data_IF_660601753440
#
_entry.id   IF_660601753440
#
_cell.length_a   1.000
_cell.length_b   1.000
_cell.length_c   1.000
_cell.angle_alpha   90.00
_cell.angle_beta   90.00
_cell.angle_gamma   90.00
#
_symmetry.space_group_name_H-M   'P 1'
#
loop_
_entity.id
_entity.type
_entity.pdbx_description
1 polymer ?
#
# COMPACT_ATOMS: atom_id res chain seq x y z
N UNK A 1 -6.14 3.71 0.14
CA UNK A 1 -7.50 3.68 0.48
C UNK A 1 -7.70 2.63 -1.28
N UNK A 2 -8.43 1.35 -0.28
CA UNK A 2 -8.86 0.36 -1.28
C UNK A 2 -9.47 -0.96 -0.59
N UNK A 3 -9.71 -1.81 -2.14
CA UNK A 3 -10.49 -3.00 -1.23
C UNK A 3 -10.06 -3.63 -2.94
N UNK A 4 -9.84 -4.93 -2.97
CA UNK A 4 -9.79 -5.74 -4.61
C UNK A 4 -10.37 -7.30 -3.90
N UNK A 5 -10.59 -8.13 -5.03
CA UNK A 5 -10.70 -9.32 -5.47
C UNK A 5 -9.33 -9.85 -5.82
N UNK A 6 -8.96 -11.04 -5.30
CA UNK A 6 -8.25 -12.11 -5.95
C UNK A 6 -8.48 -12.99 -6.29
N UNK A 7 -8.07 -13.96 -7.54
CA UNK A 7 -8.56 -14.70 -8.05
C UNK A 7 -8.61 -16.63 -6.81
N UNK A 8 -9.43 -17.04 -6.93
CA UNK A 8 -10.21 -18.11 -5.92
C UNK A 8 -11.16 -17.32 -4.89
N UNK A 9 -11.52 -16.65 -5.05
CA UNK A 9 -12.96 -15.23 -4.21
C UNK A 9 -12.05 -14.83 -2.75
N UNK A 10 -10.80 -14.98 -2.61
CA UNK A 10 -10.13 -14.06 -1.93
C UNK A 10 -10.64 -12.53 -1.80
N UNK A 11 -10.73 -11.99 -1.01
CA UNK A 11 -11.25 -10.08 -0.64
C UNK A 11 -10.79 -9.54 0.02
N UNK A 12 -9.91 -8.54 -0.59
CA UNK A 12 -9.00 -7.89 0.94
C UNK A 12 -9.95 -6.20 1.37
N UNK A 13 -9.55 -5.77 2.12
CA UNK A 13 -10.07 -4.66 2.29
C UNK A 13 -8.86 -3.73 3.15
N UNK A 14 -8.65 -2.19 2.79
CA UNK A 14 -7.81 -2.06 3.52
C UNK A 14 -8.00 -1.32 4.81
N UNK A 15 -7.23 -1.04 5.53
CA UNK A 15 -7.33 0.23 7.16
C UNK A 15 -8.05 1.09 6.65
N UNK A 16 -7.07 1.65 5.79
CA UNK A 16 -7.59 3.39 5.26
C UNK A 16 -9.25 3.11 4.37
N UNK A 17 -9.85 2.10 3.94
CA UNK A 17 -11.17 2.07 3.31
C UNK A 17 -12.22 1.63 4.73
N UNK A 18 -11.69 0.98 5.11
CA UNK A 18 -12.51 0.96 6.49
C UNK A 18 -12.78 2.19 7.53
N UNK A 19 -11.38 3.18 7.75
CA UNK A 19 -11.91 4.41 8.50
C UNK A 19 -12.49 5.32 7.82
N UNK A 20 -12.83 4.87 6.29
CA UNK A 20 -13.50 5.88 6.05
C UNK A 20 -15.10 5.55 5.55
N UNK A 21 -15.16 4.72 6.04
CA UNK A 21 -16.67 3.66 5.93
C UNK A 21 -17.59 4.35 6.70
N UNK A 22 -18.92 4.97 6.43
CA UNK A 22 -19.70 5.58 8.29
C UNK A 22 -20.72 4.87 7.91
N UNK A 23 -21.27 3.59 7.70
CA UNK A 23 -21.93 2.55 8.30
C UNK A 23 -21.51 1.11 7.77
N UNK A 24 -22.29 -0.05 8.23
CA UNK A 24 -22.27 -1.13 7.67
C UNK A 24 -22.76 -1.57 6.10
N UNK A 25 -23.79 -0.82 5.38
CA UNK A 25 -24.08 -0.87 4.27
C UNK A 25 -23.68 -0.60 3.20
N UNK A 26 -22.91 0.81 3.62
CA UNK A 26 -21.32 1.26 2.75
C UNK A 26 -20.49 -0.09 2.58
N UNK A 27 -20.25 -0.69 3.54
CA UNK A 27 -19.23 -1.88 3.42
C UNK A 27 -19.67 -3.02 2.92
N UNK A 28 -21.21 -3.15 3.21
CA UNK A 28 -21.87 -3.96 2.56
C UNK A 28 -22.01 -4.01 0.79
N UNK A 29 -22.26 -2.93 0.44
CA UNK A 29 -21.92 -2.94 -0.82
C UNK A 29 -20.68 -3.06 -1.56
N UNK A 30 -19.60 -2.35 -0.67
CA UNK A 30 -18.17 -2.50 -1.70
C UNK A 30 -17.94 -4.06 -1.37
N UNK A 31 -18.04 -4.77 -0.51
CA UNK A 31 -17.86 -6.50 -0.60
C UNK A 31 -18.80 -6.67 -1.89
N UNK A 32 -19.88 -6.44 -1.88
CA UNK A 32 -20.73 -7.29 -2.66
C UNK A 32 -20.21 -6.42 -4.18
N UNK A 33 -19.49 -5.36 -4.64
CA UNK A 33 -18.73 -5.34 -5.32
C UNK A 33 -17.78 -6.14 -5.55
N UNK A 34 -16.69 -6.22 -5.10
CA UNK A 34 -15.39 -7.36 -5.03
C UNK A 34 -16.11 -8.32 -5.62
N UNK A 35 -17.22 -9.18 -5.00
CA UNK A 35 -17.82 -10.04 -4.79
C UNK A 35 -18.22 -10.00 -6.30
N UNK A 36 -18.71 -9.20 -6.83
CA UNK A 36 -19.57 -9.01 -8.38
C UNK A 36 -18.36 -9.28 -9.46
N UNK A 37 -17.24 -8.92 -9.10
CA UNK A 37 -15.96 -9.09 -9.92
C UNK A 37 -15.49 -10.41 -9.83
N UNK A 38 -15.84 -11.03 -8.69
CA UNK A 38 -15.41 -12.47 -8.88
C UNK A 38 -16.16 -13.13 -9.40
N UNK A 39 -17.54 -12.99 -9.02
CA UNK A 39 -18.60 -13.99 -9.64
C UNK A 39 -19.17 -13.96 -11.51
N UNK A 40 -18.48 -12.50 -12.26
CA UNK A 40 -18.86 -12.03 -12.78
C UNK A 40 -17.36 -12.55 -14.05
N UNK A 41 -16.60 -13.04 -13.22
CA UNK A 41 -15.05 -13.23 -13.40
C UNK A 41 -14.43 -12.25 -14.45
N UNK A 42 -14.80 -11.01 -14.10
CA UNK A 42 -14.05 -10.11 -14.90
C UNK A 42 -12.09 -9.95 -14.85
N UNK A 43 -11.88 -10.37 -14.17
CA UNK A 43 -10.50 -10.62 -13.60
C UNK A 43 -10.09 -11.48 -14.96
N UNK A 44 -10.99 -12.87 -15.30
CA UNK A 44 -10.20 -13.40 -15.96
C UNK A 44 -10.58 -13.39 -17.59
N UNK A 45 -11.81 -12.24 -17.58
CA UNK A 45 -12.45 -11.78 -18.79
C UNK A 45 -11.15 -10.75 -19.40
N UNK A 46 -10.49 -10.35 -18.33
CA UNK A 46 -9.44 -8.63 -18.64
C UNK A 46 -7.99 -9.77 -19.23
N UNK A 47 -8.03 -10.52 -18.61
CA UNK A 47 -6.68 -11.47 -18.61
C UNK A 47 -6.63 -12.65 -20.02
N UNK A 48 -7.54 -12.47 -20.54
CA UNK A 48 -8.21 -13.10 -21.65
C UNK A 48 -8.05 -11.87 -23.19
N UNK A 49 -8.30 -10.68 -22.79
CA UNK A 49 -8.23 -9.91 -23.44
C UNK A 49 -7.05 -8.90 -23.45
N UNK A 50 -6.16 -9.42 -22.35
CA UNK A 50 -4.42 -8.72 -22.30
C UNK A 50 -3.87 -9.86 -22.93
N UNK A 51 -4.04 -10.90 -23.04
CA UNK A 51 -3.59 -11.93 -23.72
C UNK A 51 -3.31 -11.53 -25.15
N UNK A 52 -4.45 -11.57 -26.28
CA UNK A 52 -4.57 -10.48 -27.18
C UNK A 52 -3.74 -9.19 -27.77
N UNK A 53 -3.85 -8.28 -26.31
CA UNK A 53 -2.69 -7.08 -26.38
C UNK A 53 -1.71 -7.55 -26.46
N UNK A 54 -1.28 -8.44 -25.86
CA UNK A 54 0.24 -8.55 -25.42
C UNK A 54 0.83 -9.27 -26.40
N UNK A 55 0.35 -9.95 -27.21
CA UNK A 55 1.12 -9.99 -28.88
C UNK A 55 1.55 -8.56 -29.54
N UNK A 56 1.12 -7.59 -28.62
CA UNK A 56 1.26 -5.87 -29.97
C UNK A 56 2.39 -5.24 -28.67
N UNK A 57 2.11 -5.83 -27.62
CA UNK A 57 3.33 -4.92 -26.28
C UNK A 57 4.25 -5.04 -26.01
N UNK A 58 4.66 -6.44 -26.63
CA UNK A 58 6.16 -6.87 -26.32
C UNK A 58 7.22 -6.16 -27.01
N UNK A 59 7.34 -4.83 -27.75
CA UNK A 59 7.44 -3.97 -28.26
C UNK A 59 8.66 -2.37 -27.67
N UNK A 60 8.03 -1.93 -26.24
CA UNK A 60 8.19 -1.09 -25.23
C UNK A 60 8.73 -0.76 -23.75
N UNK A 61 8.92 -1.87 -23.08
CA UNK A 61 9.01 -1.83 -21.84
C UNK A 61 10.26 -2.95 -20.89
N UNK A 62 11.21 -3.26 -21.68
CA UNK A 62 12.00 -4.39 -21.60
C UNK A 62 13.18 -3.24 -21.11
N UNK A 63 13.45 -3.02 -19.49
CA UNK A 63 14.38 -1.97 -18.81
C UNK A 63 15.01 -2.52 -17.99
N UNK A 64 13.94 -3.07 -16.86
CA UNK A 64 14.52 -3.59 -15.40
C UNK A 64 13.81 -4.76 -15.24
N UNK A 65 13.23 -5.81 -15.96
CA UNK A 65 12.66 -7.11 -15.53
C UNK A 65 14.02 -8.26 -15.73
N UNK A 66 15.24 -7.66 -16.25
CA UNK A 66 15.82 -8.31 -16.78
C UNK A 66 17.42 -8.89 -16.19
N UNK A 67 17.70 -8.51 -15.34
CA UNK A 67 19.09 -8.69 -14.35
C UNK A 67 19.03 -9.64 -13.40
N UNK A 68 18.13 -10.15 -12.68
CA UNK A 68 18.44 -10.91 -12.13
C UNK A 68 17.21 -12.26 -12.91
N UNK A 69 18.36 -13.17 -12.85
CA UNK A 69 17.51 -14.36 -13.74
C UNK A 69 18.05 -15.47 -12.59
N UNK A 70 17.11 -16.07 -11.40
CA UNK A 70 17.23 -16.81 -10.72
C UNK A 70 16.29 -16.02 -9.27
N UNK A 71 15.99 -17.88 -8.37
CA UNK A 71 14.64 -17.50 -7.48
C UNK A 71 14.79 -16.76 -6.66
N UNK A 72 15.97 -15.08 -6.44
CA UNK A 72 16.32 -14.04 -5.34
C UNK A 72 15.25 -13.11 -6.40
N UNK A 73 15.52 -13.11 -7.29
CA UNK A 73 14.44 -12.20 -8.53
C UNK A 73 12.82 -12.41 -8.58
N UNK A 74 12.37 -13.42 -8.20
CA UNK A 74 11.39 -14.17 -8.06
C UNK A 74 10.61 -13.88 -6.64
N UNK A 75 11.88 -14.11 -5.54
CA UNK A 75 11.26 -13.33 -4.26
C UNK A 75 11.27 -11.83 -4.31
N UNK A 76 11.69 -10.80 -5.13
CA UNK A 76 11.30 -9.86 -5.47
C UNK A 76 10.35 -9.16 -5.59
N UNK A 77 9.29 -9.64 -6.70
CA UNK A 77 8.67 -10.03 -7.84
C UNK A 77 7.39 -10.91 -7.76
N UNK A 78 7.55 -11.82 -7.13
CA UNK A 78 6.34 -13.15 -7.37
C UNK A 78 5.27 -12.60 -6.00
N UNK A 79 5.83 -12.88 -5.18
CA UNK A 79 4.95 -12.34 -3.76
C UNK A 79 4.31 -10.73 -4.21
N UNK A 80 5.10 -9.91 -4.18
CA UNK A 80 4.48 -8.70 -4.54
C UNK A 80 3.96 -8.56 -6.05
N UNK A 81 4.48 -8.96 -6.90
CA UNK A 81 3.97 -8.38 -8.01
C UNK A 81 2.82 -8.85 -8.76
N UNK A 82 2.27 -9.93 -8.81
CA UNK A 82 1.29 -10.73 -9.35
C UNK A 82 -0.26 -9.96 -8.50
N UNK A 83 -0.06 -9.41 -7.51
CA UNK A 83 -0.90 -8.66 -6.16
C UNK A 83 -1.10 -7.07 -6.61
N UNK A 84 0.52 -6.64 -6.70
CA UNK A 84 0.76 -5.54 -7.48
C UNK A 84 -0.38 -5.41 -8.85
N UNK A 85 -0.05 -6.39 -9.63
CA UNK A 85 -0.36 -6.15 -11.16
C UNK A 85 -1.88 -6.62 -11.06
N UNK A 86 -2.74 -7.39 -10.06
CA UNK A 86 -4.13 -7.39 -10.15
C UNK A 86 -4.44 -5.92 -9.08
N UNK A 87 -3.73 -5.28 -8.24
CA UNK A 87 -4.39 -4.45 -7.58
C UNK A 87 -3.88 -3.14 -8.43
N UNK A 88 -3.32 -2.73 -9.77
CA UNK A 88 -3.19 -1.53 -10.40
C UNK A 88 -3.92 -1.58 -11.66
N UNK A 89 -4.51 -2.81 -12.18
CA UNK A 89 -5.12 -2.80 -13.63
C UNK A 89 -6.49 -2.43 -13.06
N UNK A 90 -7.00 -1.45 -13.67
CA UNK A 90 -7.87 -0.82 -14.02
C UNK A 90 -9.15 -1.61 -14.70
N UNK A 91 -10.61 -1.58 -14.40
CA UNK A 91 -11.71 -2.29 -14.79
C UNK A 91 -12.25 -1.83 -15.73
N UNK A 92 -12.84 -2.39 -16.75
CA UNK A 92 -13.68 -1.24 -17.87
C UNK A 92 -14.80 -1.06 -17.17
N UNK A 93 -15.03 0.61 -17.73
CA UNK A 93 -16.62 0.93 -17.52
C UNK A 93 -17.67 -0.08 -17.14
N UNK A 94 -18.07 -0.88 -18.25
CA UNK A 94 -18.97 -2.22 -18.14
C UNK A 94 -18.75 -3.06 -17.28
N UNK A 95 -18.08 -3.33 -16.87
CA UNK A 95 -17.34 -4.33 -15.34
C UNK A 95 -17.84 -3.74 -14.14
N UNK A 96 -17.49 -2.54 -14.53
CA UNK A 96 -17.61 -1.49 -13.12
C UNK A 96 -19.31 -1.31 -12.91
N UNK A 97 -20.32 -1.69 -13.76
CA UNK A 97 -21.33 -0.89 -13.99
C UNK A 97 -22.35 -2.53 -13.23
N UNK A 98 -21.43 -3.13 -13.92
CA UNK A 98 -22.27 -4.88 -14.00
C UNK A 98 -21.68 -5.07 -11.69
N UNK A 99 -20.54 -5.29 -11.64
CA UNK A 99 -20.12 -5.08 -9.99
C UNK A 99 -20.99 -4.32 -9.33
N UNK A 100 -20.90 -2.84 -9.58
CA UNK A 100 -22.07 -2.07 -8.95
C UNK A 100 -23.41 -2.42 -8.61
N UNK A 101 -23.71 -2.82 -9.87
CA UNK A 101 -25.48 -3.53 -9.84
C UNK A 101 -25.52 -4.51 -9.12
N UNK A 102 -24.08 -5.94 -9.13
CA UNK A 102 -24.34 -6.90 -8.08
C UNK A 102 -24.35 -6.64 -6.39
N UNK A 103 -23.42 -5.56 -6.43
CA UNK A 103 -23.00 -5.18 -5.25
C UNK A 103 -24.31 -4.64 -4.23
N UNK A 104 -25.11 -4.16 -4.73
CA UNK A 104 -26.10 -3.59 -4.39
C UNK A 104 -27.19 -4.85 -4.38
N UNK A 105 -27.67 -5.47 -5.51
CA UNK A 105 -28.46 -6.55 -5.33
C UNK A 105 -28.12 -7.61 -4.36
N UNK A 106 -26.63 -7.97 -3.67
CA UNK A 106 -26.73 -8.34 -2.84
C UNK A 106 -26.20 -7.61 -1.52
N UNK A 107 -26.47 -6.79 -1.20
CA UNK A 107 -26.61 -6.03 0.16
C UNK A 107 -28.10 -5.70 0.31
N UNK A 108 -28.79 -5.22 -0.46
CA UNK A 108 -30.34 -5.27 -0.27
C UNK A 108 -30.39 -6.63 -0.06
N UNK A 109 -30.72 -7.90 -0.61
CA UNK A 109 -31.18 -9.19 -0.33
C UNK A 109 -30.57 -9.40 1.03
N UNK A 110 -29.87 -9.28 1.48
CA UNK A 110 -29.07 -9.29 2.84
C UNK A 110 -29.80 -8.41 4.29
N UNK A 111 -30.84 -7.11 3.81
CA UNK A 111 -31.50 -6.22 4.07
C UNK A 111 -30.95 -5.08 4.53
N UNK A 112 -29.45 -5.00 3.95
CA UNK A 112 -29.11 -3.05 4.09
C UNK A 112 -29.67 -2.87 3.22
N UNK A 113 -29.45 -1.18 3.46
CA UNK A 113 -30.58 -0.18 2.62
C UNK A 113 -28.69 -0.08 1.78
N UNK A 114 -29.07 -0.07 0.69
CA UNK A 114 -27.88 -0.27 -0.37
C UNK A 114 -27.78 1.53 -0.95
N UNK A 115 -29.11 1.86 -0.95
CA UNK A 115 -29.25 3.20 -0.90
C UNK A 115 -27.58 4.11 -0.46
N UNK A 116 -27.35 3.58 0.88
CA UNK A 116 -26.25 4.15 1.57
C UNK A 116 -24.57 4.07 0.69
N UNK A 117 -24.48 3.25 -0.19
CA UNK A 117 -23.05 2.88 -0.77
C UNK A 117 -22.79 4.33 -1.79
N UNK A 118 -23.55 4.65 -2.14
CA UNK A 118 -23.13 5.72 -3.01
C UNK A 118 -22.47 6.94 -1.69
N UNK A 119 -22.59 6.79 -0.92
CA UNK A 119 -22.20 8.09 0.02
C UNK A 119 -20.37 8.04 0.26
N UNK A 120 -20.00 6.32 0.51
CA UNK A 120 -18.62 6.16 0.42
C UNK A 120 -18.26 6.45 -1.08
N UNK A 121 -18.24 6.65 -2.20
CA UNK A 121 -17.85 6.81 -3.69
C UNK A 121 -17.49 8.08 -3.45
N UNK A 122 -18.92 8.81 -2.91
CA UNK A 122 -18.48 10.71 -2.84
C UNK A 122 -17.50 10.41 -1.82
N UNK A 123 -17.35 10.09 -0.88
CA UNK A 123 -15.93 10.13 -0.17
C UNK A 123 -14.81 10.02 -0.85
N UNK A 124 -14.67 8.87 -1.54
CA UNK A 124 -13.57 8.88 -2.59
C UNK A 124 -13.40 9.74 -3.45
N UNK A 125 -14.58 10.40 -4.07
CA UNK A 125 -14.16 11.85 -4.83
C UNK A 125 -13.63 12.99 -4.55
N UNK A 126 -14.16 12.89 -3.09
CA UNK A 126 -13.91 14.40 -1.87
C UNK A 126 -12.30 14.07 -1.91
N UNK A 127 -12.10 12.93 -1.23
CA UNK A 127 -10.30 12.34 -1.50
C UNK A 127 -9.31 12.65 -2.47
N UNK A 128 -10.13 12.54 -3.89
CA UNK A 128 -9.27 12.58 -5.25
C UNK A 128 -9.17 14.28 -5.17
N UNK A 129 -9.81 14.74 -4.69
CA UNK A 129 -10.42 16.65 -5.22
C UNK A 129 -8.76 17.10 -4.17
N UNK A 130 -8.57 16.65 -2.49
CA UNK A 130 -8.09 17.32 -1.98
C UNK A 130 -6.02 16.52 -2.31
N UNK A 131 -6.36 15.92 -3.19
CA UNK A 131 -4.84 14.88 -2.89
C UNK A 131 -3.97 15.62 -3.89
N UNK A 132 -5.02 16.43 -4.97
CA UNK A 132 -4.56 17.31 -6.26
C UNK A 132 -3.41 16.66 -7.21
N UNK A 133 -3.11 15.26 -6.68
CA UNK A 133 -2.42 14.74 -7.59
C UNK A 133 -2.29 12.73 -7.35
N UNK A 134 -2.55 12.62 -6.09
CA UNK A 134 -2.89 11.18 -5.82
C UNK A 134 -4.14 10.75 -5.34
N UNK A 135 -4.78 9.79 -7.49
CA UNK A 135 -5.61 8.81 -7.21
C UNK A 135 -6.03 7.77 -6.07
N UNK A 136 -6.68 7.82 -5.01
CA UNK A 136 -7.61 6.95 -4.26
C UNK A 136 -6.89 5.71 -5.25
N UNK A 137 -6.17 4.29 -4.53
CA UNK A 137 -5.78 3.18 -4.86
C UNK A 137 -7.37 2.57 -5.20
N UNK A 138 -8.68 2.43 -4.43
CA UNK A 138 -9.75 2.29 -5.17
C UNK A 138 -9.70 2.53 -6.48
N UNK A 139 -9.78 4.26 -6.89
CA UNK A 139 -10.50 4.94 -8.25
C UNK A 139 -9.60 4.38 -9.32
N UNK A 140 -8.40 4.22 -8.76
CA UNK A 140 -7.42 3.48 -9.94
C UNK A 140 -7.60 2.12 -10.56
N UNK A 141 -8.07 1.56 -9.51
CA UNK A 141 -8.55 0.00 -10.11
C UNK A 141 -9.96 0.24 -10.44
N UNK A 142 -10.71 0.85 -10.01
CA UNK A 142 -12.16 1.00 -10.33
C UNK A 142 -12.80 2.29 -10.67
N UNK A 143 -12.08 2.83 -11.80
CA UNK A 143 -12.43 4.07 -12.18
C UNK A 143 -14.10 4.12 -12.42
N UNK A 144 -14.66 5.36 -12.01
CA UNK A 144 -16.03 5.78 -11.86
C UNK A 144 -16.68 5.70 -13.03
N UNK A 145 -17.80 4.71 -13.73
CA UNK A 145 -18.43 4.93 -14.91
C UNK A 145 -18.99 6.28 -15.18
N UNK A 146 -19.36 7.24 -14.37
CA UNK A 146 -19.61 8.68 -14.48
C UNK A 146 -21.27 9.16 -14.01
N UNK A 147 -22.26 7.69 -13.79
CA UNK A 147 -22.53 8.03 -13.55
C UNK A 147 -23.13 7.46 -11.82
N UNK A 148 -22.23 6.38 -11.21
CA UNK A 148 -22.04 5.32 -10.13
C UNK A 148 -23.29 6.23 -9.20
N UNK A 149 -22.81 6.94 -8.38
CA UNK A 149 -23.40 7.85 -7.50
C UNK A 149 -25.42 7.58 -7.22
N UNK A 150 -26.08 8.54 -8.38
CA UNK A 150 -27.41 7.80 -9.01
C UNK A 150 -27.50 6.97 -9.40
N UNK A 151 -26.71 5.93 -9.88
CA UNK A 151 -27.59 4.30 -10.04
C UNK A 151 -26.88 3.53 -9.21
N UNK A 152 -26.41 3.42 -7.87
CA UNK A 152 -26.72 3.46 -6.76
C UNK A 152 -27.73 3.76 -6.37
N UNK A 153 -27.97 4.94 -6.13
CA UNK A 153 -29.23 5.19 -5.34
C UNK A 153 -30.35 4.74 -5.75
N UNK A 154 -30.61 5.02 -7.11
CA UNK A 154 -31.83 4.56 -7.85
C UNK A 154 -32.02 3.18 -7.64
N UNK A 155 -30.93 2.48 -7.73
CA UNK A 155 -31.09 0.68 -8.22
C UNK A 155 -30.96 0.07 -6.59
N UNK A 156 -30.27 0.34 -5.64
CA UNK A 156 -30.70 0.06 -4.23
C UNK A 156 -32.12 0.62 -3.52
N UNK A 157 -33.06 1.73 -4.41
CA UNK A 157 -34.46 2.21 -3.79
C UNK A 157 -35.13 0.63 -4.78
N UNK A 158 -35.11 0.45 -5.86
CA UNK A 158 -35.71 -0.55 -6.52
C UNK A 158 -35.34 -1.79 -6.11
N UNK A 159 -34.41 -2.28 -5.68
CA UNK A 159 -34.10 -3.41 -5.19
C UNK A 159 -34.87 -3.55 -3.41
N UNK A 160 -34.56 -2.66 -2.99
CA UNK A 160 -35.29 -2.56 -1.42
C UNK A 160 -37.11 -2.69 -1.45
N UNK A 161 -37.70 -2.61 -2.57
CA UNK A 161 -39.02 -2.61 -2.87
C UNK A 161 -39.09 -4.03 -3.50
N UNK A 162 -38.44 -4.76 -4.11
CA UNK A 162 -38.29 -5.73 -4.78
C UNK A 162 -38.15 -7.06 -3.80
N UNK A 163 -37.19 -6.52 -2.97
CA UNK A 163 -36.83 -7.61 -1.64
C UNK A 163 -38.03 -7.59 -0.42
N UNK A 164 -39.49 -6.55 -0.28
CA UNK A 164 -40.44 -6.10 0.64
C UNK A 164 -39.40 -5.70 1.86
N UNK A 165 -38.42 -4.68 1.63
CA UNK A 165 -37.93 -4.07 2.60
C UNK A 165 -36.37 -4.70 2.69
N UNK A 166 -35.16 -3.32 2.84
CA UNK A 166 -34.10 -3.22 2.96
C UNK A 166 -33.58 -1.98 3.66
N UNK A 167 -33.49 -1.85 4.88
CA UNK A 167 -33.33 -0.73 5.72
C UNK A 167 -32.03 -1.03 6.99
N UNK A 168 -31.22 -1.62 6.82
CA UNK A 168 -30.03 -1.89 7.86
C UNK A 168 -29.16 -0.69 7.35
N UNK A 169 -28.76 -0.03 8.19
CA UNK A 169 -27.76 0.88 7.95
C UNK A 169 -26.47 0.31 8.49
N UNK A 170 -26.84 -0.07 9.73
CA UNK A 170 -25.38 -0.52 10.91
C UNK A 170 -24.08 0.62 11.01
N UNK A 171 -24.46 1.58 11.23
CA UNK A 171 -23.69 2.93 11.46
C UNK A 171 -23.08 3.04 13.03
N UNK A 172 -23.54 2.79 14.30
CA UNK A 172 -22.99 2.64 15.45
C UNK A 172 -22.30 1.23 15.51
N UNK A 173 -23.09 -0.10 15.23
CA UNK A 173 -21.75 -1.35 14.89
C UNK A 173 -20.50 -1.15 14.23
N UNK A 174 -20.37 -0.42 13.14
CA UNK A 174 -19.55 -0.35 12.56
C UNK A 174 -18.50 0.47 13.28
N UNK A 175 -18.85 1.46 13.58
CA UNK A 175 -18.26 2.64 14.57
C UNK A 175 -17.02 2.36 15.19
N UNK A 176 -18.15 1.53 16.39
CA UNK A 176 -17.71 0.33 17.58
C UNK A 176 -16.56 -0.72 16.86
N UNK A 177 -16.55 -1.21 15.76
CA UNK A 177 -15.27 -2.16 15.21
C UNK A 177 -14.28 -1.15 14.53
N UNK A 178 -14.01 -0.28 14.25
CA UNK A 178 -13.11 0.89 13.67
C UNK A 178 -12.55 1.93 14.48
N UNK A 179 -12.90 1.75 15.76
CA UNK A 179 -12.58 2.06 16.99
C UNK A 179 -10.93 1.72 17.10
N UNK A 180 -9.88 2.30 17.10
CA UNK A 180 -8.63 2.13 17.18
C UNK A 180 -7.94 1.66 16.53
N UNK A 181 -8.53 1.51 15.07
CA UNK A 181 -8.02 0.93 14.21
C UNK A 181 -6.75 2.25 13.52
N UNK A 182 -5.47 1.76 13.11
CA UNK A 182 -4.47 2.91 12.71
C UNK A 182 -5.14 3.59 11.42
N UNK A 183 -5.22 4.81 11.85
CA UNK A 183 -4.84 6.01 10.93
C UNK A 183 -3.61 6.10 10.29
N UNK A 184 -3.44 6.19 8.85
CA UNK A 184 -2.46 6.42 8.23
C UNK A 184 -1.58 5.53 8.16
N UNK A 185 -0.11 5.73 7.86
CA UNK A 185 1.16 4.91 8.34
C UNK A 185 1.18 4.28 9.59
N UNK A 186 1.81 3.37 9.62
CA UNK A 186 2.49 3.09 11.05
C UNK A 186 3.91 3.04 11.08
N UNK A 187 4.18 4.13 11.84
CA UNK A 187 5.61 4.87 12.48
C UNK A 187 6.20 3.08 12.90
N UNK A 188 5.41 2.93 13.45
CA UNK A 188 6.21 1.01 14.00
C UNK A 188 6.72 0.09 12.54
N UNK A 189 6.64 0.31 11.76
CA UNK A 189 6.97 -0.18 10.65
C UNK A 189 7.92 0.35 9.38
N UNK A 190 8.38 1.41 10.36
CA UNK A 190 9.15 2.36 9.34
C UNK A 190 8.70 3.81 8.98
N UNK A 191 9.59 4.94 9.54
CA UNK A 191 9.50 5.75 8.90
C UNK A 191 10.95 6.70 8.73
N UNK A 192 11.04 7.81 8.11
CA UNK A 192 11.81 8.76 7.48
C UNK A 192 12.31 9.65 8.83
N UNK A 193 13.12 9.56 9.03
CA UNK A 193 13.34 11.14 10.41
C UNK A 193 14.62 11.53 10.25
N UNK A 194 15.11 12.77 10.00
CA UNK A 194 16.47 13.43 10.30
C UNK A 194 17.36 12.63 9.57
N UNK A 195 17.13 12.10 8.14
CA UNK A 195 17.90 11.67 7.04
C UNK A 195 18.30 10.48 7.68
N UNK A 196 17.36 9.71 7.95
CA UNK A 196 17.41 8.39 8.59
C UNK A 196 15.91 7.49 8.49
N UNK A 197 15.75 6.36 7.84
CA UNK A 197 15.01 5.12 8.20
C UNK A 197 14.99 4.20 9.22
N UNK A 198 14.05 4.78 10.18
CA UNK A 198 13.96 4.05 11.69
C UNK A 198 12.88 2.86 11.37
N UNK A 199 13.22 1.96 12.04
CA UNK A 199 12.50 0.74 12.04
C UNK A 199 11.84 0.41 13.20
N UNK A 200 11.06 0.49 14.19
CA UNK A 200 11.07 0.60 15.84
C UNK A 200 11.04 -0.74 15.99
N UNK A 201 9.68 -1.28 15.09
CA UNK A 201 9.49 -3.19 15.82
C UNK A 201 10.95 -3.96 15.77
N UNK A 202 11.44 -3.48 14.27
CA UNK A 202 12.50 -4.74 14.13
C UNK A 202 13.78 -4.15 14.92
N UNK A 203 13.58 -2.75 15.62
CA UNK A 203 15.03 -2.66 16.03
C UNK A 203 16.33 -1.67 15.38
N UNK A 204 16.16 -1.46 14.08
CA UNK A 204 16.75 -0.69 13.12
C UNK A 204 16.67 0.43 12.67
N UNK A 205 17.91 0.88 11.85
CA UNK A 205 17.79 2.17 11.27
C UNK A 205 19.18 1.93 10.45
N UNK A 206 18.99 3.07 9.29
CA UNK A 206 19.81 2.94 8.38
C UNK A 206 19.77 4.53 7.95
N UNK A 207 21.03 5.43 7.14
CA UNK A 207 20.91 6.53 6.80
C UNK A 207 20.46 6.49 5.30
N UNK A 208 19.38 7.48 5.19
CA UNK A 208 19.17 8.19 3.68
C UNK A 208 19.75 8.96 2.97
N UNK A 209 20.05 8.77 1.75
CA UNK A 209 20.93 9.76 1.00
C UNK A 209 19.73 11.12 0.56
N UNK A 210 20.30 12.27 0.98
CA UNK A 210 19.37 13.16 0.40
C UNK A 210 19.43 13.08 -1.29
N UNK A 211 17.84 13.98 -1.33
CA UNK A 211 16.98 13.62 -2.46
C UNK A 211 17.15 12.03 -2.99
N UNK A 212 17.00 11.24 -2.36
CA UNK A 212 16.45 9.63 -2.30
C UNK A 212 14.75 9.94 -2.18
N UNK A 213 14.00 9.42 -2.52
CA UNK A 213 12.52 9.12 -2.04
C UNK A 213 13.34 7.88 -1.65
N UNK A 214 11.88 7.35 -0.31
CA UNK A 214 11.89 6.27 0.36
C UNK A 214 10.39 5.54 0.08
N UNK A 215 10.41 4.20 -0.30
CA UNK A 215 9.28 3.33 -0.38
C UNK A 215 8.94 2.12 0.20
N UNK A 216 8.72 2.85 1.32
CA UNK A 216 8.60 1.47 2.62
C UNK A 216 7.48 0.45 2.48
N UNK A 217 7.26 -0.62 2.30
CA UNK A 217 6.95 -1.41 2.03
C UNK A 217 6.87 -2.95 2.64
N UNK A 218 5.53 -4.13 3.24
CA UNK A 218 5.59 -4.89 4.35
C UNK A 218 7.19 -5.34 4.24
N UNK A 219 7.39 -6.10 3.47
CA UNK A 219 8.29 -7.01 3.42
C UNK A 219 10.02 -6.13 2.66
N UNK A 220 9.74 -4.86 1.96
CA UNK A 220 10.85 -4.18 1.98
C UNK A 220 10.96 -2.67 1.85
N UNK A 221 12.16 -2.34 1.75
CA UNK A 221 12.37 -0.80 1.69
C UNK A 221 13.12 -0.17 0.46
N UNK A 222 12.76 0.55 -0.83
CA UNK A 222 13.50 0.87 -1.73
C UNK A 222 13.86 2.29 -1.15
N UNK A 223 15.12 2.72 -1.63
CA UNK A 223 15.44 3.81 -1.75
C UNK A 223 16.19 3.97 -3.09
N UNK A 224 15.27 5.23 -4.21
CA UNK A 224 15.38 5.95 -5.12
C UNK A 224 15.57 7.09 -5.53
N UNK A 225 16.80 7.61 -6.26
CA UNK A 225 17.05 9.30 -6.18
C UNK A 225 15.90 9.81 -7.34
N UNK A 226 15.86 10.61 -7.78
CA UNK A 226 15.09 11.19 -8.68
C UNK A 226 15.24 11.20 -10.23
N UNK A 227 16.56 11.06 -10.61
CA UNK A 227 17.07 10.36 -11.68
C UNK A 227 16.53 9.09 -12.11
N UNK A 228 16.21 8.39 -11.24
CA UNK A 228 16.16 6.92 -11.45
C UNK A 228 17.31 5.96 -11.85
N UNK A 229 18.59 6.29 -11.91
CA UNK A 229 19.58 6.01 -12.24
C UNK A 229 20.48 4.74 -11.76
N UNK A 230 19.80 4.59 -10.25
CA UNK A 230 20.30 3.83 -9.27
C UNK A 230 19.01 3.31 -8.12
N UNK A 231 19.49 2.59 -7.36
CA UNK A 231 18.59 1.81 -6.78
C UNK A 231 18.85 1.05 -5.32
N UNK A 232 18.48 1.22 -4.16
CA UNK A 232 18.75 0.42 -3.29
C UNK A 232 17.38 -0.67 -2.82
N UNK A 233 17.70 -1.77 -2.51
CA UNK A 233 16.43 -2.44 -2.10
C UNK A 233 17.47 -2.92 -0.72
N UNK A 234 16.16 -2.74 0.19
CA UNK A 234 16.40 -3.47 1.73
C UNK A 234 15.29 -4.64 1.69
N UNK A 235 15.53 -5.94 2.19
CA UNK A 235 14.72 -6.88 2.69
C UNK A 235 15.59 -7.63 3.65
N UNK A 236 14.62 -8.50 4.12
CA UNK A 236 14.73 -9.90 4.78
C UNK A 236 15.02 -11.17 4.17
N UNK A 237 16.34 -11.81 4.47
CA UNK A 237 16.07 -12.98 3.43
C UNK A 237 15.58 -14.39 4.22
N UNK A 238 14.79 -15.05 3.51
CA UNK A 238 13.79 -15.83 4.63
C UNK A 238 14.43 -17.37 4.24
N UNK A 239 14.98 -17.14 3.40
CA UNK A 239 16.08 -18.91 2.97
C UNK A 239 16.78 -19.33 3.46
N UNK A 240 18.17 -18.44 4.02
CA UNK A 240 18.88 -18.67 5.51
C UNK A 240 19.29 -18.16 6.34
N UNK A 241 20.05 -18.80 6.81
CA UNK A 241 20.19 -18.57 8.23
C UNK A 241 21.27 -17.36 8.82
N UNK A 242 22.29 -17.72 7.82
CA UNK A 242 23.15 -16.76 7.95
C UNK A 242 23.79 -15.69 6.74
N UNK A 243 24.15 -14.37 7.23
CA UNK A 243 24.26 -13.84 6.29
C UNK A 243 25.60 -14.47 5.40
N UNK A 244 26.51 -14.97 5.65
CA UNK A 244 27.18 -16.33 4.87
C UNK A 244 26.87 -16.47 4.03
N UNK A 245 25.52 -17.62 4.21
CA UNK A 245 25.01 -18.52 3.36
C UNK A 245 24.46 -17.58 2.40
N UNK A 246 23.68 -16.75 2.78
CA UNK A 246 23.11 -15.78 1.54
C UNK A 246 24.10 -14.98 0.86
N UNK A 247 25.33 -14.55 0.96
CA UNK A 247 26.08 -14.15 -0.10
C UNK A 247 26.91 -15.14 -1.02
N UNK A 248 27.29 -16.30 -0.15
CA UNK A 248 27.44 -17.78 -1.02
C UNK A 248 26.54 -18.02 -1.98
N UNK A 249 25.66 -17.80 -1.61
CA UNK A 249 24.12 -18.23 -2.92
C UNK A 249 24.28 -17.47 -3.82
N UNK A 250 23.75 -15.93 -3.68
CA UNK A 250 24.17 -15.00 -3.92
C UNK A 250 25.14 -15.15 -5.21
N UNK A 251 26.61 -15.12 -4.51
CA UNK A 251 27.73 -15.01 -5.26
C UNK A 251 27.99 -16.18 -6.37
N UNK A 252 27.20 -17.13 -6.44
CA UNK A 252 27.47 -18.69 -6.72
C UNK A 252 25.93 -18.07 -7.99
N UNK A 253 25.35 -17.37 -8.14
CA UNK A 253 24.22 -16.84 -9.51
C UNK A 253 25.02 -17.01 -10.55
N UNK A 254 24.72 -17.59 -11.98
CA UNK A 254 25.49 -17.68 -12.93
C UNK A 254 24.77 -16.65 -13.86
N UNK A 255 24.15 -15.91 -13.50
CA UNK A 255 24.00 -14.36 -13.99
C UNK A 255 24.79 -13.22 -13.44
N UNK A 256 25.34 -13.96 -12.90
CA UNK A 256 26.73 -12.55 -12.11
C UNK A 256 27.96 -13.39 -12.13
N UNK A 257 28.71 -12.10 -12.66
CA UNK A 257 30.37 -12.03 -12.20
C UNK A 257 31.16 -11.34 -11.30
N UNK A 258 30.99 -11.83 -10.44
CA UNK A 258 31.34 -11.63 -8.84
C UNK A 258 33.08 -10.73 -9.23
N UNK A 259 32.71 -9.43 -9.04
CA UNK A 259 34.44 -8.75 -8.94
C UNK A 259 34.57 -8.47 -7.55
N UNK A 260 34.27 -8.80 -6.50
CA UNK A 260 34.98 -8.33 -5.08
C UNK A 260 33.55 -9.28 -3.97
N UNK A 261 34.31 -9.72 -3.04
CA UNK A 261 33.77 -9.97 -2.05
C UNK A 261 34.52 -10.13 -0.45
N UNK A 262 33.42 -10.38 0.64
CA UNK A 262 34.36 -10.24 1.28
C UNK A 262 33.28 -9.67 2.65
N UNK A 263 34.02 -10.21 3.95
CA UNK A 263 33.64 -9.53 5.23
C UNK A 263 33.49 -8.55 5.06
N UNK A 264 32.11 -7.89 5.59
CA UNK A 264 31.92 -6.46 6.37
C UNK A 264 31.69 -6.02 7.54
N UNK A 265 31.10 -4.74 8.08
CA UNK A 265 30.82 -4.11 8.95
C UNK A 265 29.33 -3.47 8.81
N UNK A 266 28.61 -3.52 9.15
CA UNK A 266 27.19 -2.52 9.37
C UNK A 266 26.79 -1.90 10.77
N UNK A 267 26.84 -1.20 10.86
CA UNK A 267 27.32 -0.29 12.34
C UNK A 267 27.36 -1.41 13.58
N UNK A 268 28.58 -1.74 13.30
CA UNK A 268 29.33 -2.57 14.00
C UNK A 268 28.70 -4.22 13.97
N UNK A 269 28.08 -4.46 13.50
CA UNK A 269 27.17 -5.79 12.94
C UNK A 269 28.22 -6.22 12.15
N UNK A 270 28.05 -7.76 12.17
CA UNK A 270 29.05 -8.60 11.37
C UNK A 270 28.08 -8.83 10.08
N UNK A 271 28.95 -8.52 8.72
CA UNK A 271 28.39 -8.60 7.55
C UNK A 271 29.06 -9.72 6.63
N UNK A 272 28.12 -9.66 5.55
CA UNK A 272 29.00 -10.02 4.26
C UNK A 272 28.72 -8.87 2.60
N UNK A 273 29.92 -8.69 2.16
CA UNK A 273 29.52 -8.18 0.79
C UNK A 273 29.47 -8.94 -0.16
N UNK A 274 28.98 -8.82 -1.49
CA UNK A 274 29.36 -9.04 -3.13
C UNK A 274 28.86 -7.70 -3.44
N UNK A 275 29.99 -7.73 -4.37
CA UNK A 275 29.94 -7.01 -6.10
C UNK A 275 30.35 -7.64 -7.19
N UNK A 276 29.18 -7.82 -7.99
CA UNK A 276 29.38 -8.31 -9.62
C UNK A 276 28.78 -7.45 -10.27
N UNK A 277 29.14 -7.52 -11.62
CA UNK A 277 28.65 -7.25 -12.60
C UNK A 277 27.56 -8.29 -13.14
N UNK A 278 26.94 -7.24 -13.66
CA UNK A 278 25.64 -8.25 -14.46
C UNK A 278 25.25 -7.52 -15.97
N UNK A 279 24.58 -8.56 -16.66
CA UNK A 279 23.80 -7.75 -17.77
C UNK A 279 22.64 -7.55 -18.12
N UNK A 280 21.95 -6.65 -18.34
CA UNK A 280 20.22 -7.10 -18.72
C UNK A 280 20.03 -7.13 -19.67
N UNK A 281 18.70 -7.87 -20.12
CA UNK A 281 18.28 -8.20 -21.75
C UNK A 281 18.73 -7.33 -22.54
N UNK A 282 18.49 -5.94 -22.68
CA UNK A 282 19.04 -5.08 -23.70
C UNK A 282 20.78 -4.91 -24.00
N UNK A 283 21.58 -5.73 -23.26
CA UNK A 283 23.19 -5.63 -23.01
C UNK A 283 23.59 -5.08 -22.17
N UNK A 284 22.92 -3.89 -21.85
CA UNK A 284 23.52 -2.81 -20.71
C UNK A 284 24.08 -3.74 -19.28
N UNK A 285 25.22 -3.23 -18.83
CA UNK A 285 26.93 -3.91 -17.63
C UNK A 285 25.98 -2.83 -17.07
N UNK A 286 25.17 -3.73 -15.76
CA UNK A 286 25.07 -3.26 -14.60
C UNK A 286 26.13 -3.45 -13.66
N UNK A 287 26.59 -2.67 -12.58
CA UNK A 287 27.01 -3.19 -11.22
C UNK A 287 26.31 -3.28 -9.99
N UNK A 288 26.13 -4.38 -9.34
CA UNK A 288 25.75 -4.52 -7.93
C UNK A 288 26.16 -4.40 -6.92
N UNK A 289 25.98 -3.88 -6.17
CA UNK A 289 26.51 -4.40 -4.70
C UNK A 289 25.73 -4.86 -3.76
N UNK A 290 25.80 -6.19 -3.24
CA UNK A 290 24.91 -6.79 -2.42
C UNK A 290 25.81 -6.60 -1.04
N UNK A 291 24.71 -6.20 0.36
CA UNK A 291 25.51 -6.53 1.63
C UNK A 291 24.50 -7.31 2.75
N UNK A 292 24.58 -8.22 3.69
CA UNK A 292 24.03 -9.12 3.99
C UNK A 292 24.41 -8.84 5.50
N UNK A 293 23.48 -8.75 6.44
CA UNK A 293 23.92 -8.66 7.68
C UNK A 293 22.85 -9.62 8.66
N UNK A 294 23.66 -9.81 9.52
CA UNK A 294 22.87 -10.93 11.04
C UNK A 294 22.65 -9.98 12.19
N UNK A 295 21.23 -10.10 11.90
CA UNK A 295 20.63 -9.31 13.21
C UNK A 295 19.25 -9.52 13.53
N UNK A 296 19.13 -9.88 15.03
CA UNK A 296 18.28 -10.23 15.48
C UNK A 296 17.57 -11.80 15.14
N UNK A 297 18.85 -12.92 15.01
CA UNK A 297 17.98 -13.74 14.24
C UNK A 297 17.34 -13.88 12.82
N UNK A 298 17.67 -12.70 12.11
CA UNK A 298 17.36 -12.20 10.64
C UNK A 298 18.33 -12.02 9.92
N UNK A 299 18.81 -12.58 8.20
CA UNK A 299 19.44 -12.01 7.70
C UNK A 299 18.92 -10.92 6.93
N UNK A 300 19.41 -9.64 7.24
CA UNK A 300 19.04 -8.12 6.23
C UNK A 300 20.10 -8.31 5.05
N UNK A 301 19.36 -8.30 3.89
CA UNK A 301 19.62 -8.13 2.77
C UNK A 301 19.61 -6.66 1.89
N UNK A 302 20.73 -6.03 1.79
CA UNK A 302 20.63 -4.51 0.75
C UNK A 302 21.34 -5.43 -0.27
N UNK A 303 20.67 -4.88 -1.55
CA UNK A 303 21.23 -5.19 -3.34
C UNK A 303 21.31 -3.06 -3.37
N UNK A 304 22.25 -3.01 -3.85
CA UNK A 304 22.19 -1.35 -4.61
C UNK A 304 22.69 -1.70 -6.17
N UNK A 305 21.65 -1.14 -6.73
CA UNK A 305 22.27 -1.69 -8.47
C UNK A 305 22.12 -0.28 -8.98
N UNK A 306 22.63 0.12 -10.28
CA UNK A 306 23.35 0.74 -11.07
C UNK A 306 23.67 0.26 -12.29
N UNK A 307 24.17 1.21 -13.85
CA UNK A 307 24.81 0.85 -14.56
C UNK A 307 26.34 0.97 -14.12
N UNK A 308 27.17 0.04 -14.76
CA UNK A 308 28.47 0.30 -14.92
C UNK A 308 29.29 1.15 -14.88
N UNK A 309 29.08 2.69 -16.05
CA UNK A 309 29.31 3.40 -16.09
C UNK A 309 28.86 4.52 -15.02
N UNK A 310 28.00 4.31 -14.01
CA UNK A 310 27.26 5.11 -13.20
C UNK A 310 27.78 4.87 -11.67
N UNK A 311 28.41 3.60 -11.56
CA UNK A 311 28.63 2.95 -10.37
C UNK A 311 30.33 3.66 -10.03
N UNK A 312 30.57 4.84 -10.66
CA UNK A 312 31.91 5.81 -9.10
C UNK A 312 30.94 7.06 -8.60
N UNK A 313 29.62 6.75 -9.36
CA UNK A 313 29.26 8.07 -8.63
C UNK A 313 28.16 7.21 -7.73
N UNK A 314 27.52 6.40 -7.69
CA UNK A 314 26.54 5.65 -6.88
C UNK A 314 26.91 4.47 -5.74
N UNK A 315 27.74 3.71 -6.58
CA UNK A 315 29.27 2.48 -5.32
C UNK A 315 29.06 3.52 -3.94
N UNK A 316 29.42 4.40 -3.79
CA UNK A 316 29.99 5.37 -2.50
C UNK A 316 28.57 5.44 -1.23
N UNK A 317 27.44 5.71 -2.00
CA UNK A 317 26.15 6.08 -2.02
C UNK A 317 25.55 4.47 -1.43
N UNK A 318 25.92 3.58 -2.06
CA UNK A 318 25.08 2.36 -1.31
C UNK A 318 25.88 1.76 0.09
N UNK A 319 27.52 2.05 -0.48
CA UNK A 319 28.72 1.67 0.79
C UNK A 319 27.88 2.47 2.13
N UNK A 320 27.59 3.65 2.12
CA UNK A 320 27.04 4.91 3.16
C UNK A 320 25.87 3.98 3.93
N UNK A 321 24.54 3.68 3.08
CA UNK A 321 23.46 3.14 3.46
C UNK A 321 23.59 2.09 3.98
N UNK A 322 23.94 0.67 3.25
CA UNK A 322 24.39 -0.56 3.84
C UNK A 322 25.13 -0.80 5.04
N UNK A 323 26.02 0.16 5.21
CA UNK A 323 27.28 0.51 6.06
C UNK A 323 26.66 0.87 7.69
N UNK A 324 25.78 1.94 7.20
CA UNK A 324 24.65 2.97 8.29
C UNK A 324 24.01 2.10 8.86
N UNK A 325 23.31 0.95 8.43
CA UNK A 325 22.54 0.12 8.88
C UNK A 325 23.32 -0.18 10.71
N UNK A 326 22.17 -0.01 11.59
CA UNK A 326 22.78 -0.13 12.74
C UNK A 326 21.04 -0.54 13.90
N UNK A 327 21.70 -1.13 14.78
CA UNK A 327 20.89 -0.70 16.01
C UNK A 327 19.72 0.35 16.15
N UNK A 328 18.80 0.81 16.22
CA UNK A 328 17.84 1.53 16.90
C UNK A 328 17.99 1.74 18.43
N UNK A 329 18.75 2.61 19.41
CA UNK A 329 18.80 2.14 20.50
C UNK A 329 18.02 3.65 20.75
N UNK A 330 17.17 4.47 20.37
CA UNK A 330 16.68 6.06 20.78
C UNK A 330 15.16 5.65 21.40
N UNK A 331 14.98 5.96 22.51
CA UNK A 331 14.03 5.60 23.22
C UNK A 331 12.62 6.04 22.76
N UNK A 332 12.95 8.06 21.92
CA UNK A 332 11.77 8.14 21.68
C UNK A 332 11.23 7.81 20.34
N UNK A 333 12.16 7.40 19.53
CA UNK A 333 11.67 6.62 17.75
C UNK A 333 10.99 5.12 18.46
N UNK A 334 11.44 5.03 19.33
CA UNK A 334 10.94 3.26 20.02
C UNK A 334 9.82 3.33 20.13
N UNK A 335 9.44 4.54 21.04
CA UNK A 335 8.23 4.47 21.34
C UNK A 335 7.39 4.98 20.46
N UNK A 336 7.44 5.89 19.47
CA UNK A 336 5.89 5.92 18.66
C UNK A 336 5.24 5.31 18.45
N UNK A 337 4.41 5.26 18.50
CA UNK A 337 2.80 4.77 18.46
C UNK A 337 2.27 5.30 16.79
N UNK A 338 1.49 4.27 16.12
CA UNK A 338 0.51 5.20 15.02
C UNK A 338 -0.53 5.59 15.36
N UNK A 339 -1.01 6.75 15.19
CA UNK A 339 -1.84 7.61 14.90
C UNK A 339 -3.26 6.41 14.56
N UNK A 340 -4.62 6.50 15.74
CA UNK A 340 -5.96 5.63 15.60
C UNK A 340 -6.72 6.59 15.70
N UNK A 341 -8.00 5.69 14.48
CA UNK A 341 -9.13 6.14 14.35
C UNK A 341 -9.77 6.45 16.02
N UNK A 342 -10.23 7.13 16.30
CA UNK A 342 -10.99 7.67 17.14
C UNK A 342 -12.59 7.74 17.33
N UNK A 343 -13.32 6.78 18.40
CA UNK A 343 -15.29 7.01 17.65
C UNK A 343 -15.29 8.19 18.95
N UNK A 344 -15.40 8.89 18.62
CA UNK A 344 -16.10 9.84 20.28
C UNK A 344 -17.76 10.42 20.23
N UNK A 345 -18.32 10.75 21.02
CA UNK A 345 -19.51 11.26 21.03
C UNK A 345 -19.65 12.53 21.50
N UNK A 346 -20.55 13.45 20.15
CA UNK A 346 -20.63 14.42 20.59
C UNK A 346 -21.49 14.84 22.15
N UNK A 347 -20.74 15.91 23.09
CA UNK A 347 -21.62 15.90 24.06
C UNK A 347 -22.69 17.25 24.06
N UNK A 348 -22.97 18.03 22.92
CA UNK A 348 -23.77 19.05 22.94
C UNK A 348 -23.53 19.02 21.45
N UNK A 349 -24.95 20.20 20.89
CA UNK A 349 -24.70 20.59 19.55
C UNK A 349 -23.59 21.34 19.33
N UNK A 350 -22.81 20.80 18.04
CA UNK A 350 -21.74 21.28 17.81
C UNK A 350 -21.23 21.61 16.31
N UNK A 351 -20.58 22.24 15.88
CA UNK A 351 -19.85 21.91 14.17
C UNK A 351 -18.93 21.00 14.78
N UNK A 352 -18.71 19.97 13.37
CA UNK A 352 -17.46 19.15 13.50
C UNK A 352 -16.25 19.69 13.58
N UNK A 353 -15.79 21.00 13.25
CA UNK A 353 -14.75 22.08 13.26
C UNK A 353 -14.49 22.52 14.87
N UNK A 354 -15.63 22.67 15.73
CA UNK A 354 -15.70 23.29 17.50
C UNK A 354 -15.21 21.96 17.62
N UNK A 355 -15.84 20.65 17.66
CA UNK A 355 -14.87 19.45 18.29
C UNK A 355 -13.87 19.09 18.01
N UNK A 356 -13.38 19.19 16.76
CA UNK A 356 -11.89 18.67 16.49
C UNK A 356 -11.18 19.71 17.21
N UNK A 357 -10.95 20.89 17.15
CA UNK A 357 -10.47 22.12 17.35
C UNK A 357 -9.32 21.54 18.82
N UNK A 358 -7.52 21.74 18.81
CA UNK A 358 -6.95 21.55 19.87
C UNK A 358 -7.22 19.81 20.21
N UNK A 359 -7.82 18.90 19.25
CA UNK A 359 -7.60 17.79 19.79
C UNK A 359 -6.99 16.57 19.03
N UNK A 360 -6.18 17.09 17.75
CA UNK A 360 -5.81 15.98 16.89
C UNK A 360 -4.20 16.11 16.45
N UNK A 361 -4.11 15.09 16.26
CA UNK A 361 -2.40 14.84 16.37
C UNK A 361 -1.58 15.97 14.87
N UNK A 362 -0.95 16.78 15.54
CA UNK A 362 -0.16 18.02 15.04
C UNK A 362 0.04 17.59 12.97
N UNK A 363 0.24 16.13 12.33
CA UNK A 363 -0.12 16.01 11.07
C UNK A 363 -1.53 15.83 10.41
N UNK A 364 -2.40 15.47 11.56
CA UNK A 364 -3.41 15.54 11.03
C UNK A 364 -4.42 17.05 10.53
N UNK A 365 -4.72 17.27 9.26
CA UNK A 365 -5.46 17.99 9.13
C UNK A 365 -7.38 17.62 9.45
N UNK A 366 -7.38 18.90 9.97
CA UNK A 366 -9.13 18.52 10.20
C UNK A 366 -10.32 17.75 9.14
N UNK A 367 -9.97 18.75 8.10
CA UNK A 367 -10.28 18.33 6.93
C UNK A 367 -10.73 16.85 6.62
N UNK A 368 -9.12 16.18 6.41
CA UNK A 368 -8.67 14.85 6.00
C UNK A 368 -10.11 14.32 7.36
N UNK A 369 -10.10 15.10 8.43
CA UNK A 369 -11.43 14.24 9.55
C UNK A 369 -12.64 14.52 8.93
N UNK A 370 -12.82 15.73 8.48
CA UNK A 370 -14.09 15.69 8.02
C UNK A 370 -15.19 14.58 6.90
N UNK A 371 -13.77 14.61 5.87
CA UNK A 371 -13.95 13.74 4.85
C UNK A 371 -14.07 12.14 5.70
N UNK A 372 -13.35 11.74 6.42
CA UNK A 372 -13.67 10.34 7.35
C UNK A 372 -14.95 10.05 8.15
N UNK A 373 -15.68 11.81 8.51
CA UNK A 373 -17.15 11.40 8.82
C UNK A 373 -18.07 11.55 7.98
N UNK A 374 -17.54 11.79 6.22
CA UNK A 374 -18.71 12.10 5.14
C UNK A 374 -19.21 13.86 5.60
N UNK A 375 -18.44 14.26 5.98
CA UNK A 375 -19.08 15.35 6.54
C UNK A 375 -18.49 16.90 6.26
N UNK A 376 -18.68 18.33 6.10
CA UNK A 376 -17.85 19.28 6.00
C UNK A 376 -17.35 19.86 8.08
N UNK A 377 -17.12 20.70 7.57
CA UNK A 377 -16.20 21.38 9.01
C UNK A 377 -17.09 22.02 9.60
N UNK A 378 -18.00 22.65 8.85
CA UNK A 378 -19.47 23.71 9.41
C UNK A 378 -20.84 22.46 9.76
N UNK A 379 -20.94 21.53 9.47
CA UNK A 379 -21.79 20.56 9.54
C UNK A 379 -22.01 20.27 11.03
N UNK A 380 -23.18 20.50 11.57
CA UNK A 380 -23.39 20.60 12.92
C UNK A 380 -23.82 18.93 13.72
N UNK A 381 -22.78 18.58 14.05
CA UNK A 381 -23.27 16.98 15.05
C UNK A 381 -24.68 17.37 16.25
N UNK A 382 -25.23 16.91 16.17
CA UNK A 382 -26.36 16.93 17.79
C UNK A 382 -25.70 15.97 19.03
N UNK A 383 -26.02 16.52 20.20
CA UNK A 383 -26.00 15.61 21.22
C UNK A 383 -26.03 14.53 20.95
N UNK A 384 -24.90 13.32 21.50
CA UNK A 384 -25.38 12.08 21.62
C UNK A 384 -24.94 11.23 20.30
N UNK A 385 -24.28 12.34 18.73
CA UNK A 385 -24.30 11.21 17.63
C UNK A 385 -22.68 11.60 17.92
N UNK A 386 -22.71 9.86 17.61
CA UNK A 386 -20.68 9.52 17.33
C UNK A 386 -20.79 10.50 16.16
N UNK A 387 -19.03 10.04 16.41
CA UNK A 387 -18.09 10.59 15.25
C UNK A 387 -16.82 10.23 15.27
N UNK A 388 -16.09 10.42 13.96
CA UNK A 388 -15.06 9.65 13.90
C UNK A 388 -13.51 10.92 14.52
N UNK A 389 -12.88 10.79 14.86
CA UNK A 389 -11.99 11.94 15.57
C UNK A 389 -10.52 10.64 15.31
N UNK A 390 -8.84 11.29 15.22
CA UNK A 390 -7.94 11.06 15.36
C UNK A 390 -7.12 10.79 16.72
N UNK A 391 -6.53 10.01 17.26
CA UNK A 391 -5.99 10.40 18.40
C UNK A 391 -4.21 9.86 18.21
#
# INVERSE_FOLDING_TARGET
INAFALPGGFVYVTRGLMAHMENEAQLAVVLGHEIGHVAARHASQRALGQQARQLGVIAGAVGGQALFGGEAAQSILELGGIANQFITLSYSRDAERESDALGVEYAARLGYDATQGAGFFRTLERLGEQSGQEIPGFLSSHPDPGERNETIQRSGAEWAERVGGANVVGREALLERIDGVVYGEDPRQGFVEAGSFNHPSLEFRFPVPSEWQVINQPTQVALVPESQEAYIIMSIDQKHDTAREAAEAFASDQNLTVVQSGVGQAGGLSSRFVVADAQNQDGTELRVRAQFIDYNGNVYVFIGVTTKAAYGTYGPRFVDVMQGFRRLTDSALLAVQPDRVDVRTSGSQATLQQLLTGTLPQKVEPEAVAILNQLRLNDTLVSGQSYKSVR
#
